data_IF_196465354985
#
_entry.id   IF_196465354985
#
_cell.length_a   1.000
_cell.length_b   1.000
_cell.length_c   1.000
_cell.angle_alpha   90.00
_cell.angle_beta   90.00
_cell.angle_gamma   90.00
#
_symmetry.space_group_name_H-M   'P 1'
#
loop_
_entity.id
_entity.type
_entity.pdbx_description
1 polymer ?
#
# COMPACT_ATOMS: atom_id res chain seq x y z
N UNK A 1 -28.23 -32.13 32.28
CA UNK A 1 -28.22 -30.98 30.99
C UNK A 1 -27.65 -31.41 29.61
N UNK A 2 -28.36 -31.26 28.83
CA UNK A 2 -28.49 -32.48 27.33
C UNK A 2 -27.85 -31.27 26.75
N UNK A 3 -26.22 -31.96 25.73
CA UNK A 3 -25.92 -31.83 24.47
C UNK A 3 -26.49 -30.41 23.70
N UNK A 4 -26.20 -29.78 23.03
CA UNK A 4 -26.82 -28.77 21.80
C UNK A 4 -26.28 -29.82 20.81
N UNK A 5 -26.81 -30.43 19.49
CA UNK A 5 -26.14 -30.59 18.33
C UNK A 5 -25.89 -29.60 17.60
N UNK A 6 -24.77 -29.23 17.29
CA UNK A 6 -24.39 -28.19 16.99
C UNK A 6 -23.26 -28.56 15.31
N UNK A 7 -24.87 -29.14 14.76
CA UNK A 7 -24.29 -29.64 13.49
C UNK A 7 -24.94 -29.64 12.10
N UNK A 8 -26.27 -28.88 12.13
CA UNK A 8 -26.81 -28.56 11.02
C UNK A 8 -27.63 -27.49 10.79
N UNK A 9 -27.61 -26.91 9.94
CA UNK A 9 -28.96 -25.51 9.86
C UNK A 9 -27.98 -24.14 9.82
N UNK A 10 -26.89 -23.83 9.00
CA UNK A 10 -27.34 -22.44 8.48
C UNK A 10 -25.82 -22.47 7.28
N UNK A 11 -26.84 -22.00 6.13
CA UNK A 11 -25.81 -21.69 4.82
C UNK A 11 -24.60 -20.76 5.56
N UNK A 12 -23.89 -21.26 5.27
CA UNK A 12 -22.42 -20.08 5.85
C UNK A 12 -22.39 -18.66 5.00
N UNK A 13 -22.67 -17.54 5.98
CA UNK A 13 -22.56 -16.37 5.29
C UNK A 13 -21.60 -16.40 3.88
N UNK A 14 -20.29 -17.08 3.86
CA UNK A 14 -19.63 -17.12 2.89
C UNK A 14 -19.68 -18.22 1.29
N UNK A 15 -20.82 -18.74 2.05
CA UNK A 15 -21.50 -19.74 0.49
C UNK A 15 -22.51 -18.66 0.40
N UNK A 16 -23.34 -17.87 0.90
CA UNK A 16 -24.11 -17.40 0.55
C UNK A 16 -23.36 -16.18 -0.90
N UNK A 17 -22.49 -15.40 -0.42
CA UNK A 17 -21.58 -14.53 -0.69
C UNK A 17 -21.01 -15.24 -2.00
N UNK A 18 -20.65 -16.46 -2.06
CA UNK A 18 -19.94 -16.87 -3.54
C UNK A 18 -20.83 -17.05 -3.90
N UNK A 19 -22.56 -18.07 -3.50
CA UNK A 19 -23.59 -17.83 -4.65
C UNK A 19 -24.14 -16.81 -5.25
N UNK A 20 -23.85 -15.74 -4.52
CA UNK A 20 -24.47 -14.23 -4.97
C UNK A 20 -23.22 -13.43 -5.84
N UNK A 21 -21.87 -14.36 -5.71
CA UNK A 21 -20.98 -13.97 -7.11
C UNK A 21 -21.13 -14.40 -8.10
N UNK A 22 -21.29 -15.63 -8.47
CA UNK A 22 -21.75 -16.88 -9.44
C UNK A 22 -22.86 -16.30 -9.80
N UNK A 23 -24.01 -15.94 -9.44
CA UNK A 23 -25.27 -15.16 -10.14
C UNK A 23 -24.74 -13.61 -10.65
N UNK A 24 -23.92 -13.16 -9.70
CA UNK A 24 -23.20 -11.49 -10.50
C UNK A 24 -22.77 -11.76 -12.02
N UNK A 25 -21.51 -12.94 -11.72
CA UNK A 25 -20.64 -13.22 -13.12
C UNK A 25 -21.66 -13.71 -14.08
N UNK A 26 -22.41 -14.41 -14.01
CA UNK A 26 -23.19 -15.08 -14.96
C UNK A 26 -24.30 -13.94 -15.42
N UNK A 27 -24.64 -12.58 -14.91
CA UNK A 27 -25.04 -11.44 -15.29
C UNK A 27 -24.22 -10.70 -16.26
N UNK A 28 -22.73 -10.53 -15.88
CA UNK A 28 -21.82 -10.13 -16.50
C UNK A 28 -21.57 -10.54 -17.66
N UNK A 29 -21.20 -11.89 -17.69
CA UNK A 29 -20.55 -12.92 -18.72
C UNK A 29 -21.45 -14.35 -19.10
N UNK A 30 -22.69 -14.04 -19.62
CA UNK A 30 -23.68 -15.20 -19.95
C UNK A 30 -23.05 -16.44 -20.40
N UNK A 31 -22.83 -16.24 -21.52
CA UNK A 31 -22.49 -17.33 -22.27
C UNK A 31 -21.30 -17.67 -22.12
N UNK A 32 -19.97 -17.14 -21.70
CA UNK A 32 -18.58 -16.74 -21.00
C UNK A 32 -18.99 -17.75 -19.85
N UNK A 33 -19.01 -17.31 -18.97
CA UNK A 33 -19.44 -18.36 -17.73
C UNK A 33 -19.83 -19.44 -17.76
N UNK A 34 -20.90 -19.76 -18.85
CA UNK A 34 -20.96 -21.33 -18.81
C UNK A 34 -20.21 -22.17 -20.23
N UNK A 35 -19.82 -21.72 -20.72
CA UNK A 35 -17.96 -22.03 -21.15
C UNK A 35 -17.28 -22.63 -20.40
N UNK A 36 -16.85 -22.03 -19.29
CA UNK A 36 -16.07 -22.03 -18.04
C UNK A 36 -16.32 -22.98 -17.30
N UNK A 37 -17.68 -23.17 -16.62
CA UNK A 37 -18.31 -23.89 -15.73
C UNK A 37 -19.40 -24.69 -16.45
N UNK A 38 -19.23 -25.75 -17.29
CA UNK A 38 -20.20 -26.63 -18.16
C UNK A 38 -21.11 -27.02 -17.76
N UNK A 39 -20.92 -27.94 -16.35
CA UNK A 39 -21.73 -28.73 -15.18
C UNK A 39 -21.57 -28.71 -14.19
N UNK A 40 -23.19 -28.64 -13.53
CA UNK A 40 -23.38 -28.12 -11.83
C UNK A 40 -21.85 -28.75 -11.12
N UNK A 41 -21.60 -29.93 -11.26
CA UNK A 41 -20.73 -30.44 -10.46
C UNK A 41 -19.23 -29.04 -10.16
N UNK A 42 -18.54 -28.63 -11.31
CA UNK A 42 -17.63 -27.66 -11.37
C UNK A 42 -18.47 -26.13 -10.96
N UNK A 43 -20.07 -26.18 -11.62
CA UNK A 43 -20.65 -24.92 -10.32
C UNK A 43 -20.28 -24.98 -8.60
N UNK A 44 -20.71 -26.24 -8.67
CA UNK A 44 -20.54 -26.68 -7.16
C UNK A 44 -18.89 -26.45 -6.58
N UNK A 45 -18.10 -27.03 -7.14
CA UNK A 45 -16.80 -26.77 -6.71
C UNK A 45 -15.97 -25.15 -6.88
N UNK A 46 -16.61 -25.06 -7.88
CA UNK A 46 -16.11 -23.23 -7.64
C UNK A 46 -16.83 -22.33 -6.35
N UNK A 47 -17.93 -22.70 -6.17
CA UNK A 47 -18.84 -21.86 -5.24
C UNK A 47 -18.42 -22.35 -3.82
N UNK A 48 -17.73 -23.58 -3.59
CA UNK A 48 -17.20 -24.19 -2.78
C UNK A 48 -15.92 -23.51 -2.25
N UNK A 49 -14.96 -23.52 -3.23
CA UNK A 49 -13.79 -23.46 -3.07
C UNK A 49 -13.60 -21.81 -2.98
N UNK A 50 -14.54 -20.88 -3.46
CA UNK A 50 -14.40 -19.86 -3.56
C UNK A 50 -15.20 -19.01 -1.53
N UNK A 51 -15.95 -19.65 -1.14
CA UNK A 51 -16.75 -19.64 0.06
C UNK A 51 -15.50 -19.93 0.78
N UNK A 52 -14.91 -21.10 0.79
CA UNK A 52 -13.42 -21.62 1.84
C UNK A 52 -12.40 -20.17 2.01
N UNK A 53 -12.20 -20.02 0.92
CA UNK A 53 -11.39 -19.13 0.33
C UNK A 53 -11.82 -16.94 0.83
N UNK A 54 -12.95 -17.14 0.79
CA UNK A 54 -13.24 -16.04 1.44
C UNK A 54 -13.97 -15.77 2.97
N UNK A 55 -13.92 -16.96 3.47
CA UNK A 55 -13.56 -17.27 4.53
C UNK A 55 -12.55 -16.67 5.15
N UNK A 56 -11.41 -17.55 4.69
CA UNK A 56 -10.01 -17.44 5.27
C UNK A 56 -9.90 -16.14 5.21
N UNK A 57 -9.79 -15.33 3.69
CA UNK A 57 -9.03 -14.43 4.05
C UNK A 57 -10.08 -12.97 4.57
N UNK A 58 -11.32 -13.20 4.96
CA UNK A 58 -12.15 -12.29 5.69
C UNK A 58 -12.95 -11.36 4.69
N UNK A 59 -12.99 -11.81 3.53
CA UNK A 59 -13.58 -10.78 1.75
C UNK A 59 -15.30 -10.55 2.48
N UNK A 60 -15.16 -9.63 2.91
CA UNK A 60 -16.67 -8.86 2.80
C UNK A 60 -17.35 -8.87 1.35
N UNK A 61 -19.14 -8.43 1.45
CA UNK A 61 -19.74 -7.61 0.24
C UNK A 61 -19.49 -6.56 -0.43
N UNK A 62 -18.59 -5.69 0.44
CA UNK A 62 -18.24 -4.44 -0.54
C UNK A 62 -16.77 -4.86 -0.97
N UNK A 63 -15.85 -5.56 -0.66
CA UNK A 63 -15.27 -5.57 -1.43
C UNK A 63 -15.40 -6.77 -2.50
N UNK A 64 -16.62 -7.88 -3.03
CA UNK A 64 -17.20 -8.32 -3.81
C UNK A 64 -17.57 -7.21 -4.88
N UNK A 65 -17.97 -6.08 -4.61
CA UNK A 65 -18.85 -5.17 -5.20
C UNK A 65 -17.82 -4.42 -5.99
N UNK A 66 -17.19 -4.14 -5.11
CA UNK A 66 -15.94 -3.48 -5.71
C UNK A 66 -14.81 -4.09 -6.69
N UNK A 67 -14.61 -5.61 -6.51
CA UNK A 67 -13.69 -6.78 -7.32
C UNK A 67 -14.83 -6.87 -8.60
N UNK A 68 -16.12 -6.91 -8.54
CA UNK A 68 -17.06 -6.99 -9.52
C UNK A 68 -17.20 -5.90 -10.64
N UNK A 69 -17.26 -5.01 -9.93
CA UNK A 69 -16.92 -3.65 -11.04
C UNK A 69 -15.66 -3.49 -11.59
N UNK A 70 -14.33 -3.92 -10.90
CA UNK A 70 -13.05 -4.06 -11.55
C UNK A 70 -13.16 -4.92 -12.69
N UNK A 71 -14.17 -5.80 -12.29
CA UNK A 71 -13.74 -6.84 -13.71
C UNK A 71 -14.96 -6.60 -14.54
N UNK A 72 -15.96 -5.98 -14.23
CA UNK A 72 -16.86 -5.50 -15.43
C UNK A 72 -15.95 -4.79 -16.52
N UNK A 73 -15.22 -3.52 -15.99
CA UNK A 73 -14.77 -2.58 -16.74
C UNK A 73 -13.21 -3.04 -17.12
N UNK A 74 -12.00 -4.06 -16.32
CA UNK A 74 -11.14 -4.60 -17.23
C UNK A 74 -10.97 -6.00 -17.96
N UNK A 75 -12.31 -6.79 -17.52
CA UNK A 75 -12.19 -8.26 -17.93
C UNK A 75 -12.81 -8.83 -19.29
N UNK A 76 -12.56 -9.04 -20.81
CA UNK A 76 -13.35 -9.33 -21.46
C UNK A 76 -14.35 -10.92 -20.79
N UNK A 77 -13.29 -11.81 -20.15
CA UNK A 77 -13.56 -13.27 -20.15
C UNK A 77 -13.68 -13.04 -18.28
N UNK A 78 -14.27 -13.74 -17.85
CA UNK A 78 -14.98 -14.07 -16.29
C UNK A 78 -13.38 -15.12 -15.57
N UNK A 79 -13.14 -13.76 -14.19
CA UNK A 79 -11.97 -14.73 -13.74
C UNK A 79 -12.76 -16.23 -12.79
N UNK A 80 -12.72 -16.80 -13.24
CA UNK A 80 -13.19 -18.14 -12.65
C UNK A 80 -11.92 -18.92 -11.78
N UNK A 81 -10.70 -18.66 -11.68
CA UNK A 81 -10.25 -18.96 -11.07
C UNK A 81 -9.80 -17.93 -9.52
N UNK A 82 -10.93 -18.85 -8.45
CA UNK A 82 -10.63 -18.23 -7.32
C UNK A 82 -9.35 -17.71 -6.80
N UNK A 83 -8.38 -17.79 -7.23
CA UNK A 83 -7.40 -16.86 -6.58
C UNK A 83 -7.32 -15.23 -7.59
N UNK A 84 -7.58 -15.35 -8.74
CA UNK A 84 -7.86 -14.00 -9.69
C UNK A 84 -8.85 -13.11 -9.50
N UNK A 85 -9.69 -14.16 -8.80
CA UNK A 85 -11.28 -13.14 -8.77
C UNK A 85 -10.95 -12.59 -7.70
N UNK A 86 -10.56 -13.43 -6.68
CA UNK A 86 -10.02 -12.52 -4.86
C UNK A 86 -9.06 -11.57 -5.10
N UNK A 87 -8.15 -11.45 -5.73
CA UNK A 87 -7.52 -10.14 -6.07
C UNK A 87 -8.18 -9.41 -6.73
N UNK A 88 -8.80 -9.41 -7.39
CA UNK A 88 -9.93 -8.24 -7.93
C UNK A 88 -10.87 -7.63 -6.77
N UNK A 89 -11.09 -8.46 -5.79
CA UNK A 89 -11.89 -7.76 -4.68
C UNK A 89 -11.02 -6.97 -3.65
N UNK A 90 -9.60 -7.72 -3.44
CA UNK A 90 -8.66 -6.53 -2.61
C UNK A 90 -8.67 -5.72 -3.05
N UNK A 91 -8.56 -4.62 -1.97
CA UNK A 91 -8.56 -2.98 -2.01
C UNK A 91 -6.83 -2.80 -2.89
N UNK A 92 -6.15 -4.28 -2.28
CA UNK A 92 -4.70 -4.15 -2.94
C UNK A 92 -4.07 -5.21 -3.63
N UNK A 93 -3.71 -4.69 -4.94
CA UNK A 93 -3.88 -6.35 -5.61
C UNK A 93 -2.51 -6.83 -5.94
N UNK A 94 -1.71 -5.91 -5.92
CA UNK A 94 -0.31 -6.09 -6.70
C UNK A 94 0.97 -5.40 -5.02
N UNK A 95 1.26 -6.54 -4.37
CA UNK A 95 1.96 -6.33 -3.06
C UNK A 95 3.33 -5.44 -3.05
N UNK A 96 3.86 -5.76 -4.23
CA UNK A 96 4.87 -5.57 -4.80
C UNK A 96 5.08 -3.69 -5.37
N UNK A 97 3.76 -3.54 -6.33
CA UNK A 97 3.90 -2.47 -7.05
C UNK A 97 3.35 -1.32 -5.49
N UNK A 98 2.68 -1.97 -4.47
CA UNK A 98 2.23 -1.03 -3.61
C UNK A 98 3.77 -0.79 -2.22
N UNK A 99 4.45 -1.93 -2.17
CA UNK A 99 5.59 -1.57 -1.77
C UNK A 99 6.54 -0.43 -2.34
N UNK A 100 6.40 -0.11 -3.77
CA UNK A 100 7.32 0.40 -4.65
C UNK A 100 6.61 2.12 -4.71
N UNK A 101 5.37 1.97 -4.44
CA UNK A 101 4.46 3.12 -4.00
C UNK A 101 5.02 3.90 -3.01
N UNK A 102 4.81 2.93 -1.82
CA UNK A 102 5.26 3.30 -0.16
C UNK A 102 6.49 3.55 -0.08
N UNK A 103 7.57 3.11 -0.83
CA UNK A 103 8.97 3.82 -1.00
C UNK A 103 8.94 4.82 -1.26
N UNK A 104 8.75 5.09 -2.73
CA UNK A 104 8.46 6.16 -3.30
C UNK A 104 7.81 7.51 -2.04
N UNK A 105 6.91 7.53 -1.56
CA UNK A 105 5.67 8.33 -1.17
C UNK A 105 6.38 8.55 0.23
N UNK A 106 7.01 7.83 1.09
CA UNK A 106 7.80 7.77 1.94
C UNK A 106 9.16 8.44 1.88
N UNK A 107 9.56 8.41 0.49
CA UNK A 107 10.78 9.22 0.13
C UNK A 107 10.21 10.63 -0.08
N UNK A 108 9.57 11.05 -0.98
CA UNK A 108 8.55 12.40 -0.70
C UNK A 108 8.02 13.04 0.56
N UNK A 109 7.78 12.33 1.82
CA UNK A 109 6.54 12.69 2.60
C UNK A 109 8.61 13.07 3.72
N UNK A 110 9.43 12.24 3.88
CA UNK A 110 10.30 12.86 4.14
C UNK A 110 11.13 14.04 3.82
N UNK A 111 11.20 13.64 2.26
CA UNK A 111 11.49 15.51 1.86
C UNK A 111 10.78 16.35 2.01
N UNK A 112 9.59 16.24 2.79
CA UNK A 112 8.57 17.08 2.89
C UNK A 112 8.20 17.97 1.20
N UNK A 113 8.00 17.09 0.28
CA UNK A 113 7.66 17.37 -1.23
C UNK A 113 6.62 16.46 -1.62
N UNK A 114 6.04 15.81 -1.17
CA UNK A 114 4.66 15.02 -0.53
C UNK A 114 3.94 13.67 -0.07
N UNK A 115 3.68 12.66 -0.70
CA UNK A 115 2.99 11.49 0.01
C UNK A 115 2.12 12.17 1.17
N UNK A 116 1.31 13.55 0.44
CA UNK A 116 -0.42 13.92 1.22
C UNK A 116 -1.44 12.64 1.40
N UNK A 117 -2.15 12.86 1.90
CA UNK A 117 -3.51 11.39 2.40
C UNK A 117 -3.96 11.50 0.47
N UNK A 118 -3.77 11.92 0.09
CA UNK A 118 -4.71 12.17 -1.41
C UNK A 118 -3.98 11.58 -2.52
N UNK A 119 -2.65 11.15 -1.96
CA UNK A 119 -1.12 10.30 -3.06
C UNK A 119 -0.94 8.96 -2.76
N UNK A 120 -1.83 8.59 -1.76
CA UNK A 120 -2.17 7.30 -1.56
C UNK A 120 -3.19 6.46 -1.93
N UNK A 121 -2.77 5.64 -3.13
CA UNK A 121 -3.84 4.90 -3.92
C UNK A 121 -5.36 4.05 -2.75
N UNK A 122 -4.40 3.86 -1.31
CA UNK A 122 -4.92 3.09 -0.46
C UNK A 122 -4.52 3.97 1.48
N UNK A 123 -5.57 3.62 1.84
CA UNK A 123 -4.56 4.13 3.04
C UNK A 123 -4.55 2.78 4.30
N UNK A 124 -4.32 1.81 3.79
CA UNK A 124 -3.90 0.51 3.79
C UNK A 124 -2.51 0.74 3.67
N UNK A 125 -1.92 1.22 2.70
CA UNK A 125 -0.94 1.18 1.97
C UNK A 125 0.52 2.32 2.98
N UNK A 126 -0.44 3.39 3.45
CA UNK A 126 0.14 3.98 4.47
C UNK A 126 0.56 3.77 5.89
N UNK A 127 -1.03 2.92 6.25
CA UNK A 127 -0.23 2.04 7.44
C UNK A 127 0.37 1.33 7.58
N UNK A 128 0.80 0.60 6.31
CA UNK A 128 1.51 -0.66 5.96
C UNK A 128 3.10 -0.31 6.12
N UNK A 129 2.85 1.23 5.77
CA UNK A 129 4.35 1.77 5.81
C UNK A 129 4.54 2.54 6.71
N UNK A 130 4.05 2.79 7.77
CA UNK A 130 4.12 3.55 8.64
C UNK A 130 4.63 2.21 9.96
N UNK A 131 4.02 1.21 9.64
CA UNK A 131 4.26 0.04 10.79
C UNK A 131 5.64 -0.61 9.92
N UNK A 132 5.59 -0.48 8.91
CA UNK A 132 6.93 -1.16 8.45
C UNK A 132 8.11 -0.47 8.85
N UNK A 133 7.81 0.51 8.71
CA UNK A 133 8.97 1.84 9.94
C UNK A 133 9.44 2.97 8.37
N UNK A 134 9.50 3.94 8.39
CA UNK A 134 9.66 4.74 7.03
C UNK A 134 10.94 4.87 6.75
N UNK A 135 12.10 4.61 7.48
CA UNK A 135 13.12 4.46 7.39
C UNK A 135 13.71 3.22 6.92
N UNK A 136 13.03 2.12 7.23
CA UNK A 136 13.03 0.91 6.59
C UNK A 136 12.73 0.49 5.09
N UNK A 137 11.72 1.34 5.23
CA UNK A 137 10.72 1.15 3.86
C UNK A 137 11.30 2.19 2.54
N UNK A 138 12.44 3.11 2.79
CA UNK A 138 13.04 4.28 2.19
C UNK A 138 14.53 3.49 1.70
N UNK A 139 14.80 2.43 2.46
CA UNK A 139 16.36 1.78 2.14
C UNK A 139 16.43 0.49 2.14
N UNK A 140 15.22 -0.38 2.06
CA UNK A 140 15.12 -1.83 1.66
C UNK A 140 14.51 -2.03 0.46
N UNK A 141 15.44 -2.93 -0.34
CA UNK A 141 14.91 -3.96 -1.41
C UNK A 141 13.79 -4.44 -1.51
N UNK A 142 12.93 -4.75 -2.77
CA UNK A 142 11.57 -5.49 -1.98
C UNK A 142 12.27 -7.52 -1.98
N UNK A 143 13.70 -7.60 -2.43
CA UNK A 143 14.04 -8.80 -2.30
C UNK A 143 14.16 -8.95 -0.51
N UNK A 144 14.39 -8.29 0.13
CA UNK A 144 14.79 -8.31 1.43
C UNK A 144 13.59 -7.63 2.06
N UNK A 145 12.42 -7.30 1.44
CA UNK A 145 11.45 -6.68 2.60
C UNK A 145 10.43 -7.58 2.00
N UNK A 146 9.87 -8.53 0.97
CA UNK A 146 8.68 -8.75 0.52
C UNK A 146 8.03 -9.73 1.52
N UNK A 147 8.48 -10.69 2.38
CA UNK A 147 7.99 -11.00 3.28
C UNK A 147 7.77 -10.57 4.51
N UNK A 148 8.00 -9.87 4.92
CA UNK A 148 7.63 -8.94 6.45
C UNK A 148 6.75 -7.94 5.92
N UNK A 149 6.56 -7.45 4.52
CA UNK A 149 5.52 -6.66 3.90
C UNK A 149 4.42 -6.94 3.51
N UNK A 150 4.18 -8.13 2.98
CA UNK A 150 3.26 -8.83 2.58
C UNK A 150 2.22 -9.24 4.71
N UNK A 151 3.39 -9.52 5.54
CA UNK A 151 2.86 -9.75 6.59
C UNK A 151 2.06 -8.26 7.26
N UNK A 152 2.94 -7.60 7.26
CA UNK A 152 2.32 -6.51 7.56
C UNK A 152 1.23 -5.40 6.70
N UNK A 153 0.94 -5.53 5.24
CA UNK A 153 0.43 -5.17 4.45
C UNK A 153 -1.52 -5.71 4.95
N UNK A 154 -1.40 -7.36 5.04
CA UNK A 154 -2.16 -8.11 5.47
C UNK A 154 -2.06 -8.04 6.81
N UNK A 155 -1.84 -7.96 7.96
CA UNK A 155 -2.24 -7.06 9.10
C UNK A 155 -3.36 -5.98 9.23
N UNK A 156 -2.48 -5.16 8.19
CA UNK A 156 -3.35 -3.78 8.36
C UNK A 156 -4.76 -3.67 7.34
N UNK A 157 -4.38 -4.58 6.20
CA UNK A 157 -5.50 -5.14 5.73
C UNK A 157 -7.04 -5.16 6.05
N UNK A 158 -6.92 -6.31 7.11
CA UNK A 158 -7.44 -6.76 8.17
C UNK A 158 -8.09 -5.33 9.37
N UNK A 159 -7.49 -4.37 9.35
CA UNK A 159 -8.15 -3.40 10.29
C UNK A 159 -9.62 -2.66 9.97
N UNK A 160 -10.38 -3.32 8.61
CA UNK A 160 -11.32 -2.65 8.43
C UNK A 160 -11.96 -1.03 8.11
N UNK A 161 -11.11 -0.26 9.42
CA UNK A 161 -11.03 0.56 9.06
C UNK A 161 -9.98 1.29 9.44
N UNK A 162 -8.92 2.50 8.74
CA UNK A 162 -7.85 2.98 9.08
C UNK A 162 -8.23 4.30 9.53
N UNK A 163 -7.36 4.95 10.49
CA UNK A 163 -7.00 6.46 11.21
C UNK A 163 -6.97 7.35 9.97
N UNK A 164 -7.12 8.38 10.14
CA UNK A 164 -6.85 9.03 9.29
C UNK A 164 -5.69 9.56 8.96
N UNK A 165 -5.01 10.05 7.61
CA UNK A 165 -3.47 10.17 7.61
C UNK A 165 -3.23 11.91 8.12
N UNK A 166 -2.46 11.89 9.07
CA UNK A 166 -2.11 12.83 8.85
C UNK A 166 -1.32 14.14 7.57
N UNK A 167 -1.61 15.40 7.42
CA UNK A 167 -1.16 16.01 6.10
C UNK A 167 0.11 16.37 6.90
N UNK A 168 1.06 16.60 5.72
CA UNK A 168 2.30 16.75 6.26
C UNK A 168 2.71 18.46 5.07
N UNK A 169 3.14 19.57 6.51
CA UNK A 169 3.49 20.77 5.72
C UNK A 169 4.79 20.37 4.57
N UNK A 170 3.99 20.73 3.42
CA UNK A 170 5.00 20.79 2.58
C UNK A 170 5.60 21.92 2.39
N UNK A 171 7.47 21.34 2.28
CA UNK A 171 8.12 22.77 2.33
C UNK A 171 8.22 23.86 0.70
N UNK A 172 6.66 24.49 1.09
CA UNK A 172 7.12 25.76 -0.50
C UNK A 172 8.44 26.45 -0.79
N UNK A 173 9.01 26.16 -1.66
CA UNK A 173 10.45 26.26 -2.75
C UNK A 173 11.44 26.95 -1.89
N UNK A 174 11.28 27.57 -0.92
CA UNK A 174 12.16 27.93 0.02
C UNK A 174 13.12 27.37 0.67
N UNK A 175 13.00 25.89 1.29
CA UNK A 175 13.37 25.41 1.97
C UNK A 175 13.94 23.75 1.10
N UNK A 176 14.24 24.19 -0.27
CA UNK A 176 14.98 22.95 -1.07
C UNK A 176 16.13 23.08 -1.23
N UNK A 177 17.17 22.60 -0.52
CA UNK A 177 18.65 21.95 -1.15
C UNK A 177 18.74 21.86 -2.36
N UNK A 178 18.48 22.93 -3.30
CA UNK A 178 18.51 22.77 -4.86
C UNK A 178 19.83 22.62 -5.17
N UNK A 179 20.31 22.59 -6.33
CA UNK A 179 21.88 22.33 -6.58
C UNK A 179 22.24 24.35 -6.78
N UNK A 180 20.85 25.26 -7.36
CA UNK A 180 20.86 26.31 -7.09
C UNK A 180 21.42 27.21 -5.82
N UNK A 181 20.51 26.55 -4.72
CA UNK A 181 20.34 26.98 -3.14
C UNK A 181 22.10 26.47 -2.41
N UNK A 182 22.55 25.24 -3.40
CA UNK A 182 23.72 24.96 -2.64
C UNK A 182 24.73 25.84 -3.57
N UNK A 183 24.43 26.18 -4.83
CA UNK A 183 25.47 27.12 -5.20
C UNK A 183 25.91 28.13 -4.54
N UNK A 184 24.53 29.07 -4.61
CA UNK A 184 24.42 30.41 -3.60
C UNK A 184 25.11 30.51 -1.94
N UNK A 185 24.97 29.49 -1.46
CA UNK A 185 25.17 28.97 -0.02
C UNK A 185 27.09 28.94 -0.17
N UNK A 186 27.51 28.37 -0.91
CA UNK A 186 29.13 27.99 -1.43
C UNK A 186 29.28 29.44 -2.08
N UNK A 187 28.45 30.33 -2.55
CA UNK A 187 28.99 31.63 -3.04
C UNK A 187 29.27 32.48 -2.01
N UNK A 188 28.16 32.77 -1.01
CA UNK A 188 28.01 33.05 -0.05
C UNK A 188 28.97 32.89 0.94
N UNK A 189 29.44 31.54 1.43
CA UNK A 189 30.59 31.38 2.38
C UNK A 189 32.04 31.43 2.14
N UNK A 190 32.24 31.14 0.29
CA UNK A 190 33.51 31.80 -0.35
C UNK A 190 33.83 33.21 -0.33
N UNK A 191 32.62 33.99 -0.28
CA UNK A 191 32.65 35.31 0.03
C UNK A 191 32.94 36.07 1.39
N UNK A 192 32.68 34.99 2.57
CA UNK A 192 33.13 35.37 3.69
C UNK A 192 34.33 34.88 4.40
N UNK A 193 34.60 33.88 3.72
CA UNK A 193 36.02 33.58 3.69
C UNK A 193 36.85 34.21 3.18
N UNK A 194 36.67 34.51 2.09
CA UNK A 194 37.34 36.04 1.30
C UNK A 194 37.48 36.94 2.29
N UNK A 195 36.67 37.43 2.77
CA UNK A 195 36.54 38.88 3.85
C UNK A 195 37.44 38.75 5.42
N UNK A 196 37.46 37.16 5.47
CA UNK A 196 38.26 37.13 6.86
C UNK A 196 39.39 36.74 6.35
N UNK A 197 40.19 36.22 5.11
CA UNK A 197 41.24 36.65 4.62
C UNK A 197 42.08 37.62 4.62
N UNK A 198 41.19 38.31 3.38
CA UNK A 198 41.34 39.96 3.41
C UNK A 198 41.15 41.15 4.54
N UNK A 199 40.81 40.73 5.47
CA UNK A 199 40.88 41.81 6.62
C UNK A 199 41.57 41.61 7.87
N UNK A 200 42.19 40.80 7.39
CA UNK A 200 43.44 40.00 8.78
C UNK A 200 43.20 39.95 10.02
N UNK A 201 41.75 39.82 9.99
CA UNK A 201 41.36 39.32 11.66
C UNK A 201 40.75 38.18 11.67
N UNK A 202 40.98 37.17 12.63
CA UNK A 202 40.76 35.71 12.93
C UNK A 202 38.84 36.17 12.99
N UNK A 203 38.14 34.71 12.48
CA UNK A 203 36.92 34.82 12.84
C UNK A 203 36.57 34.80 14.41
N UNK A 204 35.45 35.45 14.74
CA UNK A 204 35.15 35.38 16.30
C UNK A 204 34.74 34.00 16.73
N UNK A 205 35.61 32.97 17.43
CA UNK A 205 35.39 31.58 17.34
C UNK A 205 36.35 30.51 16.62
N UNK A 206 37.43 30.77 16.04
CA UNK A 206 38.60 29.98 15.70
C UNK A 206 40.21 30.79 16.34
N UNK A 207 39.80 30.85 17.88
CA UNK A 207 41.25 31.08 18.04
C UNK A 207 42.51 29.96 18.27
N UNK A 208 43.25 29.86 17.54
CA UNK A 208 44.59 28.99 17.38
C UNK A 208 44.92 28.79 18.71
N UNK A 209 45.06 28.42 19.50
CA UNK A 209 45.73 27.55 20.81
C UNK A 209 47.41 27.47 20.64
N UNK A 210 48.03 28.43 20.73
CA UNK A 210 49.61 28.18 20.71
C UNK A 210 50.07 27.07 21.58
N UNK A 211 50.66 26.05 20.71
CA UNK A 211 51.60 24.68 21.08
C UNK A 211 52.55 25.55 21.83
N UNK A 212 52.54 25.13 23.17
CA UNK A 212 53.78 25.64 23.88
C UNK A 212 54.77 24.55 23.50
N UNK A 213 55.91 24.44 22.76
CA UNK A 213 57.26 24.59 23.18
C UNK A 213 57.88 24.90 22.43
#
# INVERSE_FOLDING_TARGET
>A
MPARPAGQSAVSESRQLANYVLARMKGLFPDRLTKKLPSMELVQLFVATLADEMERRGITRDMVEAGLRRIASECEWPPIDVPVFLRFCMPVRDYEAAFREAQRLASMRHQKMGGQPEDWSHPAVYWAASRFGWFEMRNSSWQAASARWVAVLDEVLTWRQWPKIDRVAITVEGGLQTKAVQRRELANMRQILAGAVAGGAAAPGFERDRVVE
#
